data_IF_830603302242
#
_entry.id   IF_830603302242
#
_cell.length_a   1.000
_cell.length_b   1.000
_cell.length_c   1.000
_cell.angle_alpha   90.00
_cell.angle_beta   90.00
_cell.angle_gamma   90.00
#
_symmetry.space_group_name_H-M   'P 1'
#
loop_
_entity.id
_entity.type
_entity.pdbx_description
1 polymer ?
2 non-polymer ?
3 non-polymer ?
4 non-polymer ?
5 non-polymer ?
6 non-polymer ?
7 non-polymer ?
8 water ?
#
# COMPACT_ATOMS: atom_id res chain seq x y z
N UNK A 1 -4.55 -14.59 0.60
CA UNK A 1 -3.11 -14.39 0.36
C UNK A 1 -2.27 -15.08 1.45
N UNK A 2 -2.88 -15.53 2.54
CA UNK A 2 -2.05 -15.97 3.67
C UNK A 2 -1.25 -17.26 3.31
N UNK A 3 -1.70 -18.03 2.33
CA UNK A 3 -0.91 -19.23 1.88
C UNK A 3 0.42 -18.82 1.32
N UNK A 4 0.55 -17.54 0.94
CA UNK A 4 1.78 -17.01 0.34
C UNK A 4 2.82 -16.71 1.39
N UNK A 5 2.45 -16.79 2.65
CA UNK A 5 3.33 -16.28 3.69
C UNK A 5 4.07 -17.46 4.35
N UNK A 6 5.40 -17.43 4.38
CA UNK A 6 6.16 -18.52 5.01
C UNK A 6 5.70 -18.84 6.45
N UNK A 7 5.30 -17.83 7.20
CA UNK A 7 4.91 -18.09 8.60
C UNK A 7 3.68 -19.00 8.68
N UNK A 8 2.78 -18.80 7.72
CA UNK A 8 1.56 -19.58 7.65
C UNK A 8 1.86 -21.01 7.25
N UNK A 9 2.67 -21.17 6.22
CA UNK A 9 2.94 -22.54 5.82
C UNK A 9 3.83 -23.28 6.87
N UNK A 10 4.74 -22.58 7.57
CA UNK A 10 5.48 -23.18 8.68
C UNK A 10 4.53 -23.59 9.83
N UNK A 11 3.65 -22.70 10.20
CA UNK A 11 2.64 -22.98 11.25
C UNK A 11 1.74 -24.12 10.92
N UNK A 12 1.34 -24.25 9.65
CA UNK A 12 0.47 -25.39 9.30
C UNK A 12 1.22 -26.72 9.35
N UNK A 13 2.53 -26.71 9.06
CA UNK A 13 3.34 -27.90 9.16
C UNK A 13 3.45 -28.36 10.62
N UNK A 14 3.71 -27.41 11.52
CA UNK A 14 3.76 -27.69 12.93
C UNK A 14 2.42 -28.16 13.46
N UNK A 15 1.35 -27.53 12.99
CA UNK A 15 -0.02 -27.91 13.34
C UNK A 15 -0.23 -29.40 13.04
N UNK A 16 0.09 -29.78 11.81
CA UNK A 16 -0.08 -31.19 11.42
C UNK A 16 0.85 -32.14 12.15
N UNK A 17 2.12 -31.80 12.26
CA UNK A 17 3.09 -32.80 12.71
C UNK A 17 3.15 -32.90 14.21
N UNK A 18 2.82 -31.81 14.89
CA UNK A 18 3.00 -31.75 16.35
C UNK A 18 1.68 -31.64 17.05
N UNK A 19 0.80 -30.73 16.63
CA UNK A 19 -0.35 -30.45 17.52
C UNK A 19 -1.59 -31.30 17.30
N UNK A 20 -1.82 -31.77 16.08
CA UNK A 20 -3.05 -32.57 15.87
C UNK A 20 -3.07 -33.81 16.76
N UNK A 21 -1.91 -34.38 17.04
CA UNK A 21 -1.77 -35.54 17.95
C UNK A 21 -2.52 -35.32 19.27
N UNK A 22 -2.54 -34.05 19.71
CA UNK A 22 -3.10 -33.72 21.02
C UNK A 22 -4.62 -33.61 21.03
N UNK A 23 -5.23 -33.59 19.84
CA UNK A 23 -6.65 -33.23 19.71
C UNK A 23 -7.50 -34.26 18.97
N UNK A 24 -6.84 -35.07 18.16
CA UNK A 24 -7.54 -35.96 17.23
C UNK A 24 -6.83 -37.30 17.07
N UNK A 25 -7.62 -38.37 16.82
CA UNK A 25 -6.98 -39.66 16.52
C UNK A 25 -6.22 -39.54 15.18
N UNK A 26 -5.07 -40.21 15.07
CA UNK A 26 -4.22 -40.09 13.90
C UNK A 26 -4.96 -40.36 12.58
N UNK A 27 -5.88 -41.32 12.59
CA UNK A 27 -6.50 -41.72 11.31
C UNK A 27 -7.54 -40.70 10.73
N UNK A 28 -7.66 -39.53 11.35
CA UNK A 28 -8.46 -38.48 10.74
C UNK A 28 -7.57 -37.24 10.44
N UNK A 29 -6.28 -37.30 10.79
CA UNK A 29 -5.40 -36.14 10.59
C UNK A 29 -5.30 -35.72 9.15
N UNK A 30 -5.08 -36.68 8.26
CA UNK A 30 -4.76 -36.26 6.88
C UNK A 30 -5.97 -35.61 6.22
N UNK A 31 -7.17 -36.18 6.44
CA UNK A 31 -8.34 -35.54 5.82
C UNK A 31 -8.70 -34.21 6.51
N UNK A 32 -8.44 -34.12 7.81
CA UNK A 32 -8.63 -32.82 8.44
C UNK A 32 -7.68 -31.77 7.84
N UNK A 33 -6.45 -32.17 7.58
CA UNK A 33 -5.52 -31.24 6.91
C UNK A 33 -5.96 -30.89 5.48
N UNK A 34 -6.61 -31.80 4.77
CA UNK A 34 -7.14 -31.48 3.45
C UNK A 34 -8.21 -30.37 3.57
N UNK A 35 -9.02 -30.46 4.62
CA UNK A 35 -10.03 -29.43 4.90
C UNK A 35 -9.34 -28.08 5.22
N UNK A 36 -8.38 -28.15 6.12
CA UNK A 36 -7.64 -26.91 6.49
C UNK A 36 -6.98 -26.25 5.28
N UNK A 37 -6.21 -27.04 4.53
CA UNK A 37 -5.51 -26.47 3.37
C UNK A 37 -6.46 -25.92 2.31
N UNK A 38 -7.61 -26.57 2.14
CA UNK A 38 -8.56 -26.12 1.20
C UNK A 38 -9.06 -24.75 1.61
N UNK A 39 -9.39 -24.62 2.89
CA UNK A 39 -9.95 -23.34 3.35
C UNK A 39 -8.90 -22.23 3.18
N UNK A 40 -7.68 -22.54 3.61
CA UNK A 40 -6.62 -21.52 3.60
C UNK A 40 -6.35 -21.09 2.15
N UNK A 41 -6.32 -22.07 1.26
CA UNK A 41 -5.98 -21.73 -0.13
C UNK A 41 -7.04 -20.84 -0.81
N UNK A 42 -8.28 -20.81 -0.29
CA UNK A 42 -9.37 -19.99 -0.86
C UNK A 42 -9.35 -18.52 -0.41
N UNK A 43 -8.46 -18.13 0.49
CA UNK A 43 -8.46 -16.75 0.94
C UNK A 43 -8.10 -15.85 -0.25
N UNK A 44 -8.90 -14.80 -0.44
CA UNK A 44 -8.67 -13.93 -1.58
C UNK A 44 -9.03 -14.44 -2.98
N UNK A 45 -9.66 -15.60 -3.11
CA UNK A 45 -10.14 -15.98 -4.43
C UNK A 45 -11.32 -15.07 -4.82
N UNK A 46 -11.27 -14.62 -6.04
CA UNK A 46 -12.36 -13.86 -6.62
C UNK A 46 -13.33 -14.75 -7.40
N UNK A 47 -14.62 -14.51 -7.23
CA UNK A 47 -15.63 -15.08 -8.12
C UNK A 47 -16.31 -13.94 -8.87
N UNK A 48 -15.68 -13.53 -9.98
CA UNK A 48 -16.07 -12.37 -10.79
C UNK A 48 -16.72 -11.27 -9.95
N UNK A 49 -17.87 -10.81 -10.43
CA UNK A 49 -18.80 -10.06 -9.60
C UNK A 49 -18.17 -8.80 -9.00
N UNK A 50 -18.50 -8.56 -7.73
CA UNK A 50 -18.04 -7.40 -7.00
C UNK A 50 -17.06 -7.76 -5.88
N UNK A 51 -16.42 -8.92 -5.96
CA UNK A 51 -15.47 -9.26 -4.90
C UNK A 51 -14.02 -9.36 -5.42
N UNK A 52 -13.72 -8.59 -6.48
CA UNK A 52 -12.36 -8.53 -7.04
C UNK A 52 -11.42 -7.85 -6.06
N UNK A 53 -12.01 -7.18 -5.09
CA UNK A 53 -11.28 -6.53 -4.04
C UNK A 53 -10.46 -7.59 -3.28
N UNK A 54 -10.96 -8.82 -3.32
CA UNK A 54 -10.29 -9.92 -2.65
C UNK A 54 -8.95 -10.33 -3.24
N UNK A 55 -8.69 -9.99 -4.51
CA UNK A 55 -7.69 -10.64 -5.32
C UNK A 55 -6.24 -10.31 -5.03
N UNK A 56 -5.99 -9.14 -4.43
CA UNK A 56 -4.61 -8.72 -4.04
C UNK A 56 -4.68 -7.74 -2.87
N UNK A 57 -3.64 -7.71 -2.07
CA UNK A 57 -3.55 -6.73 -0.97
C UNK A 57 -2.11 -6.28 -0.87
N UNK A 58 -1.84 -5.22 -0.11
CA UNK A 58 -0.41 -4.81 0.00
C UNK A 58 0.27 -5.69 1.04
N UNK A 59 1.57 -5.49 1.26
CA UNK A 59 2.28 -6.41 2.16
C UNK A 59 1.87 -6.19 3.63
N UNK A 60 1.58 -4.93 3.99
CA UNK A 60 1.16 -4.65 5.38
C UNK A 60 -0.16 -5.37 5.71
N UNK A 61 -1.10 -5.37 4.76
CA UNK A 61 -2.40 -6.03 4.97
C UNK A 61 -2.23 -7.53 5.04
N UNK A 62 -1.43 -8.11 4.14
CA UNK A 62 -1.10 -9.53 4.25
C UNK A 62 -0.53 -9.84 5.65
N UNK A 63 0.39 -9.00 6.12
CA UNK A 63 1.02 -9.22 7.42
C UNK A 63 -0.02 -9.21 8.54
N UNK A 64 -0.94 -8.26 8.51
CA UNK A 64 -1.99 -8.24 9.52
C UNK A 64 -2.82 -9.50 9.48
N UNK A 65 -3.18 -9.92 8.26
CA UNK A 65 -4.03 -11.13 8.08
C UNK A 65 -3.30 -12.41 8.55
N UNK A 66 -2.00 -12.48 8.27
CA UNK A 66 -1.21 -13.59 8.70
C UNK A 66 -1.18 -13.68 10.24
N UNK A 67 -0.91 -12.55 10.92
CA UNK A 67 -0.80 -12.62 12.35
C UNK A 67 -2.16 -12.89 13.02
N UNK A 68 -3.24 -12.41 12.42
CA UNK A 68 -4.61 -12.69 12.91
C UNK A 68 -4.82 -14.19 12.82
N UNK A 69 -4.47 -14.74 11.66
CA UNK A 69 -4.61 -16.20 11.43
C UNK A 69 -3.77 -17.00 12.44
N UNK A 70 -2.48 -16.67 12.58
CA UNK A 70 -1.60 -17.40 13.53
C UNK A 70 -2.14 -17.37 14.95
N UNK A 71 -2.63 -16.21 15.39
CA UNK A 71 -3.18 -16.11 16.75
C UNK A 71 -4.34 -17.10 16.92
N UNK A 72 -5.20 -17.16 15.91
CA UNK A 72 -6.42 -18.05 16.03
C UNK A 72 -6.06 -19.51 15.90
N UNK A 73 -5.10 -19.82 15.05
CA UNK A 73 -4.63 -21.21 14.96
C UNK A 73 -4.00 -21.68 16.30
N UNK A 74 -3.22 -20.79 16.94
CA UNK A 74 -2.58 -21.16 18.21
C UNK A 74 -3.69 -21.30 19.28
N UNK A 75 -4.69 -20.44 19.22
CA UNK A 75 -5.76 -20.52 20.21
C UNK A 75 -6.36 -21.91 20.18
N UNK A 76 -6.58 -22.37 18.95
CA UNK A 76 -7.16 -23.72 18.71
C UNK A 76 -6.27 -24.83 19.24
N UNK A 77 -4.95 -24.73 19.02
CA UNK A 77 -4.11 -25.81 19.47
C UNK A 77 -3.88 -25.76 20.97
N UNK A 78 -3.95 -24.55 21.54
CA UNK A 78 -3.85 -24.41 22.98
C UNK A 78 -5.13 -24.86 23.69
N UNK A 79 -6.23 -25.01 22.96
CA UNK A 79 -7.52 -25.30 23.59
C UNK A 79 -7.63 -26.70 24.12
N UNK A 80 -8.68 -26.95 24.90
CA UNK A 80 -8.98 -28.28 25.42
C UNK A 80 -9.98 -29.02 24.51
N UNK A 81 -10.15 -28.52 23.29
CA UNK A 81 -11.10 -29.17 22.38
C UNK A 81 -10.59 -30.45 21.78
N UNK A 82 -11.45 -31.46 21.69
CA UNK A 82 -11.02 -32.69 21.04
C UNK A 82 -12.09 -33.16 20.08
N UNK A 83 -11.71 -34.11 19.20
CA UNK A 83 -12.75 -34.82 18.44
C UNK A 83 -13.59 -33.92 17.50
N UNK A 84 -14.88 -34.23 17.40
CA UNK A 84 -15.75 -33.42 16.59
C UNK A 84 -15.87 -31.97 17.01
N UNK A 85 -15.88 -31.70 18.32
CA UNK A 85 -15.89 -30.31 18.74
C UNK A 85 -14.66 -29.55 18.25
N UNK A 86 -13.50 -30.20 18.28
CA UNK A 86 -12.28 -29.60 17.75
C UNK A 86 -12.39 -29.31 16.29
N UNK A 87 -12.86 -30.30 15.54
CA UNK A 87 -12.99 -30.11 14.09
C UNK A 87 -13.99 -28.99 13.76
N UNK A 88 -15.11 -28.99 14.49
CA UNK A 88 -16.14 -27.96 14.26
C UNK A 88 -15.57 -26.56 14.49
N UNK A 89 -14.88 -26.41 15.61
CA UNK A 89 -14.32 -25.08 15.92
C UNK A 89 -13.18 -24.75 14.95
N UNK A 90 -12.37 -25.73 14.56
CA UNK A 90 -11.36 -25.47 13.57
C UNK A 90 -11.93 -24.92 12.27
N UNK A 91 -13.01 -25.51 11.75
CA UNK A 91 -13.58 -25.05 10.50
C UNK A 91 -14.17 -23.65 10.73
N UNK A 92 -14.83 -23.46 11.86
CA UNK A 92 -15.43 -22.14 12.13
C UNK A 92 -14.35 -21.06 12.27
N UNK A 93 -13.22 -21.42 12.88
CA UNK A 93 -12.10 -20.51 13.02
C UNK A 93 -11.60 -20.13 11.61
N UNK A 94 -11.49 -21.10 10.74
CA UNK A 94 -10.96 -20.80 9.40
C UNK A 94 -11.94 -19.88 8.64
N UNK A 95 -13.25 -20.11 8.84
CA UNK A 95 -14.26 -19.27 8.18
C UNK A 95 -14.22 -17.86 8.77
N UNK A 96 -14.05 -17.78 10.08
CA UNK A 96 -13.93 -16.48 10.73
C UNK A 96 -12.67 -15.72 10.24
N UNK A 97 -11.57 -16.43 10.14
CA UNK A 97 -10.35 -15.74 9.66
C UNK A 97 -10.50 -15.28 8.20
N UNK A 98 -11.23 -16.05 7.40
CA UNK A 98 -11.52 -15.65 6.04
C UNK A 98 -12.33 -14.36 6.06
N UNK A 99 -13.30 -14.24 6.96
CA UNK A 99 -14.07 -12.99 7.05
C UNK A 99 -13.16 -11.82 7.44
N UNK A 100 -12.23 -12.10 8.37
CA UNK A 100 -11.30 -11.05 8.82
C UNK A 100 -10.43 -10.65 7.64
N UNK A 101 -9.93 -11.63 6.90
CA UNK A 101 -9.14 -11.31 5.70
C UNK A 101 -9.98 -10.41 4.77
N UNK A 102 -11.23 -10.79 4.55
CA UNK A 102 -12.07 -10.00 3.63
C UNK A 102 -12.28 -8.57 4.13
N UNK A 103 -12.46 -8.40 5.43
CA UNK A 103 -12.63 -7.07 6.01
C UNK A 103 -11.33 -6.24 5.84
N UNK A 104 -10.21 -6.87 6.10
CA UNK A 104 -8.90 -6.20 5.85
C UNK A 104 -8.71 -5.80 4.39
N UNK A 105 -9.06 -6.71 3.48
CA UNK A 105 -8.96 -6.40 2.06
C UNK A 105 -9.88 -5.26 1.64
N UNK A 106 -11.10 -5.27 2.18
CA UNK A 106 -12.08 -4.24 1.89
C UNK A 106 -11.57 -2.89 2.43
N UNK A 107 -10.99 -2.88 3.63
CA UNK A 107 -10.43 -1.65 4.20
C UNK A 107 -9.24 -1.15 3.36
N UNK A 108 -8.43 -2.08 2.88
CA UNK A 108 -7.27 -1.76 2.09
C UNK A 108 -7.74 -1.11 0.80
N UNK A 109 -8.74 -1.75 0.20
CA UNK A 109 -9.28 -1.28 -1.04
C UNK A 109 -9.85 0.11 -0.89
N UNK A 110 -10.56 0.32 0.21
CA UNK A 110 -11.24 1.59 0.40
C UNK A 110 -10.28 2.73 0.77
N UNK A 111 -9.32 2.49 1.66
CA UNK A 111 -8.53 3.60 2.18
C UNK A 111 -7.10 3.68 1.66
N UNK A 112 -6.51 2.54 1.30
CA UNK A 112 -5.07 2.49 1.06
C UNK A 112 -4.67 2.35 -0.41
N UNK A 113 -5.46 1.59 -1.18
CA UNK A 113 -5.26 1.33 -2.59
C UNK A 113 -5.49 2.61 -3.40
N UNK A 114 -4.53 2.99 -4.25
CA UNK A 114 -4.66 4.17 -5.17
C UNK A 114 -5.40 5.38 -4.56
N UNK A 115 -4.88 5.92 -3.46
CA UNK A 115 -5.53 7.08 -2.86
C UNK A 115 -5.19 8.39 -3.55
N UNK A 116 -4.31 8.36 -4.56
CA UNK A 116 -3.95 9.61 -5.23
C UNK A 116 -5.13 10.14 -6.03
N UNK A 117 -5.28 11.47 -6.03
CA UNK A 117 -6.35 12.15 -6.79
C UNK A 117 -5.81 12.79 -8.08
N UNK A 118 -4.50 12.74 -8.24
CA UNK A 118 -3.87 13.17 -9.46
C UNK A 118 -2.53 12.42 -9.47
N UNK A 119 -1.75 12.59 -10.53
CA UNK A 119 -0.42 12.02 -10.59
C UNK A 119 -0.46 10.49 -10.75
N UNK A 120 0.69 9.86 -10.60
CA UNK A 120 0.79 8.41 -10.80
C UNK A 120 1.44 7.78 -9.60
N UNK A 121 0.71 6.91 -8.92
CA UNK A 121 1.22 6.28 -7.71
C UNK A 121 1.54 4.82 -8.01
N UNK A 122 2.66 4.30 -7.47
CA UNK A 122 3.02 2.88 -7.64
C UNK A 122 2.95 2.20 -6.27
N UNK A 123 2.31 1.05 -6.22
CA UNK A 123 2.15 0.31 -4.95
C UNK A 123 2.56 -1.14 -5.16
N UNK A 124 3.01 -1.77 -4.07
CA UNK A 124 3.49 -3.17 -4.18
C UNK A 124 2.36 -4.05 -3.69
N UNK A 125 1.85 -4.92 -4.58
CA UNK A 125 0.74 -5.80 -4.17
C UNK A 125 1.19 -7.26 -4.22
N UNK A 126 0.56 -8.04 -3.36
CA UNK A 126 0.64 -9.51 -3.47
C UNK A 126 -0.68 -10.01 -4.01
N UNK A 127 -0.62 -10.73 -5.10
CA UNK A 127 -1.81 -11.32 -5.73
C UNK A 127 -2.07 -12.66 -5.10
N UNK A 128 -3.29 -12.88 -4.60
CA UNK A 128 -3.57 -14.06 -3.73
C UNK A 128 -3.65 -15.41 -4.44
N UNK A 129 -3.92 -15.45 -5.73
CA UNK A 129 -4.16 -16.75 -6.35
C UNK A 129 -2.84 -17.47 -6.51
N UNK A 130 -1.85 -16.76 -7.06
CA UNK A 130 -0.58 -17.46 -7.33
C UNK A 130 0.62 -16.83 -6.59
N UNK A 131 0.35 -15.91 -5.67
CA UNK A 131 1.35 -15.31 -4.76
C UNK A 131 2.37 -14.42 -5.43
N UNK A 132 2.05 -13.89 -6.61
CA UNK A 132 2.96 -13.03 -7.30
C UNK A 132 3.02 -11.64 -6.66
N UNK A 133 4.22 -11.10 -6.54
CA UNK A 133 4.34 -9.72 -6.10
C UNK A 133 4.46 -8.80 -7.30
N UNK A 134 3.71 -7.72 -7.36
CA UNK A 134 3.77 -6.93 -8.61
C UNK A 134 3.60 -5.50 -8.24
N UNK A 135 4.21 -4.65 -9.03
CA UNK A 135 4.05 -3.23 -8.84
C UNK A 135 2.72 -2.81 -9.48
N UNK A 136 1.79 -2.27 -8.73
CA UNK A 136 0.49 -1.87 -9.26
C UNK A 136 0.52 -0.37 -9.57
N UNK A 137 0.02 0.06 -10.73
CA UNK A 137 0.13 1.48 -11.12
C UNK A 137 -1.23 2.15 -10.98
N UNK A 138 -1.29 3.25 -10.24
CA UNK A 138 -2.52 4.01 -10.08
C UNK A 138 -2.41 5.27 -10.93
N UNK A 139 -2.84 5.21 -12.18
CA UNK A 139 -2.51 6.28 -13.09
C UNK A 139 -3.66 7.29 -13.23
N UNK A 140 -3.40 8.53 -12.84
CA UNK A 140 -4.34 9.63 -13.06
C UNK A 140 -3.61 10.73 -13.86
N UNK A 141 -4.32 11.75 -14.34
CA UNK A 141 -3.62 12.86 -15.05
C UNK A 141 -2.46 13.41 -14.26
N UNK A 142 -1.36 13.67 -14.94
CA UNK A 142 -0.12 14.01 -14.18
C UNK A 142 -0.21 15.41 -13.52
N UNK A 143 -0.88 16.32 -14.19
CA UNK A 143 -0.93 17.68 -13.66
C UNK A 143 -1.91 17.82 -12.52
N UNK A 144 -1.37 18.14 -11.34
CA UNK A 144 -2.14 18.17 -10.11
C UNK A 144 -2.80 19.52 -9.90
N UNK A 145 -2.38 20.52 -10.69
CA UNK A 145 -2.99 21.86 -10.56
C UNK A 145 -1.95 22.95 -10.30
N UNK A 146 -2.42 24.13 -9.89
CA UNK A 146 -1.57 25.34 -9.91
C UNK A 146 -1.76 26.06 -8.60
N UNK A 147 -0.64 26.34 -7.94
CA UNK A 147 -0.64 27.11 -6.70
C UNK A 147 -0.47 28.61 -6.97
N UNK A 148 -1.20 29.47 -6.26
CA UNK A 148 -1.00 30.92 -6.44
C UNK A 148 -0.24 31.37 -5.22
N UNK A 149 0.97 31.90 -5.41
CA UNK A 149 1.88 32.17 -4.29
C UNK A 149 2.20 33.64 -4.27
N UNK A 150 2.17 34.28 -3.09
CA UNK A 150 2.65 35.63 -3.01
C UNK A 150 3.72 35.66 -1.95
N UNK A 151 4.79 36.40 -2.21
CA UNK A 151 5.87 36.52 -1.23
C UNK A 151 6.39 37.96 -1.26
N UNK A 152 6.66 38.52 -0.10
CA UNK A 152 7.18 39.88 -0.01
C UNK A 152 8.68 39.92 -0.38
N UNK A 153 9.10 41.00 -1.05
CA UNK A 153 10.51 41.23 -1.38
C UNK A 153 11.39 41.01 -0.17
N UNK A 154 12.46 40.24 -0.38
CA UNK A 154 13.51 39.94 0.62
C UNK A 154 13.12 38.84 1.63
N UNK A 155 11.88 38.35 1.58
CA UNK A 155 11.52 37.14 2.35
C UNK A 155 11.91 35.88 1.59
N UNK A 156 11.77 34.72 2.23
CA UNK A 156 12.06 33.46 1.58
C UNK A 156 10.84 32.94 0.80
N UNK A 157 11.09 32.50 -0.43
CA UNK A 157 10.15 31.75 -1.26
C UNK A 157 10.33 30.22 -1.09
N UNK A 158 9.27 29.54 -0.69
CA UNK A 158 9.30 28.09 -0.55
C UNK A 158 8.21 27.52 -1.47
N UNK A 159 8.62 26.60 -2.34
CA UNK A 159 7.65 25.86 -3.18
C UNK A 159 7.59 24.44 -2.59
N UNK A 160 6.38 23.98 -2.31
CA UNK A 160 6.15 22.67 -1.70
C UNK A 160 5.61 21.72 -2.77
N UNK A 161 6.25 20.58 -2.96
CA UNK A 161 5.73 19.64 -3.97
C UNK A 161 5.29 18.31 -3.32
N UNK A 162 5.28 18.28 -2.00
CA UNK A 162 4.92 17.03 -1.31
C UNK A 162 3.40 16.78 -1.28
N UNK A 163 2.96 15.60 -1.77
CA UNK A 163 1.56 15.18 -1.61
C UNK A 163 1.52 14.03 -0.58
N UNK A 164 0.36 13.83 0.02
CA UNK A 164 0.29 12.94 1.15
C UNK A 164 0.62 11.51 0.78
N UNK A 165 0.51 11.16 -0.49
CA UNK A 165 0.65 9.73 -0.86
C UNK A 165 2.11 9.47 -1.36
N UNK A 166 2.90 10.53 -1.52
CA UNK A 166 4.27 10.34 -2.02
C UNK A 166 5.07 9.46 -1.10
N UNK A 167 4.88 9.62 0.21
CA UNK A 167 5.65 8.82 1.19
C UNK A 167 5.36 7.34 1.00
N UNK A 168 4.15 6.96 0.56
CA UNK A 168 3.83 5.52 0.37
C UNK A 168 4.11 5.02 -1.06
N UNK A 169 4.42 5.90 -1.99
CA UNK A 169 4.55 5.46 -3.37
C UNK A 169 5.91 4.80 -3.55
N UNK A 170 5.99 3.81 -4.42
CA UNK A 170 7.24 3.05 -4.64
C UNK A 170 8.00 3.53 -5.87
N UNK A 171 9.33 3.45 -5.81
CA UNK A 171 10.11 3.77 -6.98
C UNK A 171 10.27 5.26 -7.29
N UNK A 172 10.03 6.16 -6.33
CA UNK A 172 10.24 7.58 -6.65
C UNK A 172 11.74 7.87 -6.75
N UNK A 173 12.11 8.81 -7.58
CA UNK A 173 13.49 9.22 -7.66
C UNK A 173 13.64 10.66 -7.17
N UNK A 174 13.66 11.63 -8.04
CA UNK A 174 13.94 13.02 -7.60
C UNK A 174 12.73 13.90 -7.84
N UNK A 175 12.63 14.95 -7.04
CA UNK A 175 11.79 16.13 -7.37
C UNK A 175 12.68 17.10 -8.13
N UNK A 176 12.26 17.48 -9.34
CA UNK A 176 12.96 18.54 -10.11
C UNK A 176 12.14 19.80 -10.01
N UNK A 177 12.77 20.94 -9.76
CA UNK A 177 12.06 22.20 -9.87
C UNK A 177 12.62 22.98 -11.06
N UNK A 178 11.70 23.56 -11.84
CA UNK A 178 12.01 24.41 -12.98
C UNK A 178 11.50 25.82 -12.82
N UNK A 179 12.29 26.75 -13.30
CA UNK A 179 11.78 28.12 -13.56
C UNK A 179 11.19 28.10 -14.97
N UNK A 180 9.96 28.60 -15.13
CA UNK A 180 9.34 28.64 -16.46
C UNK A 180 9.27 30.06 -16.98
N UNK A 181 10.08 30.40 -17.98
CA UNK A 181 10.22 31.77 -18.43
C UNK A 181 9.01 32.22 -19.27
N UNK A 182 8.99 33.50 -19.57
CA UNK A 182 7.87 34.15 -20.25
C UNK A 182 7.83 33.71 -21.69
N UNK A 183 8.90 33.06 -22.20
CA UNK A 183 8.91 32.62 -23.60
C UNK A 183 8.62 31.18 -23.59
N UNK A 184 8.22 30.75 -22.40
CA UNK A 184 7.73 29.42 -22.11
C UNK A 184 8.84 28.32 -22.01
N UNK A 185 10.09 28.64 -22.29
CA UNK A 185 11.16 27.68 -22.01
C UNK A 185 11.41 27.54 -20.52
N UNK A 186 12.19 26.55 -20.11
CA UNK A 186 12.36 26.39 -18.67
C UNK A 186 13.80 26.06 -18.29
N UNK A 187 14.15 26.37 -17.05
CA UNK A 187 15.49 26.14 -16.55
C UNK A 187 15.40 25.29 -15.28
N UNK A 188 16.16 24.22 -15.22
CA UNK A 188 16.15 23.38 -14.02
C UNK A 188 16.85 24.15 -12.89
N UNK A 189 16.19 24.35 -11.74
CA UNK A 189 16.86 25.12 -10.70
C UNK A 189 17.12 24.30 -9.43
N UNK A 190 16.55 23.11 -9.33
CA UNK A 190 16.89 22.18 -8.26
C UNK A 190 16.49 20.79 -8.67
N UNK A 191 17.22 19.79 -8.16
CA UNK A 191 16.86 18.40 -8.41
C UNK A 191 17.43 17.55 -7.27
N UNK A 192 16.60 16.77 -6.59
CA UNK A 192 17.13 15.95 -5.52
C UNK A 192 15.98 15.33 -4.75
N UNK A 193 16.28 14.72 -3.62
CA UNK A 193 15.23 14.03 -2.90
C UNK A 193 14.30 14.99 -2.12
N UNK A 194 14.72 16.25 -1.93
CA UNK A 194 13.89 17.21 -1.18
C UNK A 194 12.56 17.56 -1.94
N UNK A 195 11.40 17.38 -1.26
CA UNK A 195 10.12 17.67 -1.92
C UNK A 195 9.81 19.17 -1.96
N UNK A 196 10.81 20.01 -1.76
CA UNK A 196 10.56 21.47 -1.77
C UNK A 196 11.73 22.28 -2.29
N UNK A 197 11.46 23.51 -2.64
CA UNK A 197 12.50 24.40 -3.11
C UNK A 197 12.51 25.64 -2.24
N UNK A 198 13.66 26.07 -1.75
CA UNK A 198 13.74 27.35 -1.05
C UNK A 198 14.62 28.30 -1.85
N UNK A 199 14.12 29.52 -2.05
CA UNK A 199 14.92 30.62 -2.62
C UNK A 199 14.94 31.70 -1.56
N UNK A 200 16.15 32.08 -1.16
CA UNK A 200 16.35 33.08 -0.11
C UNK A 200 16.34 34.49 -0.68
N UNK A 201 15.91 35.46 0.12
CA UNK A 201 15.93 36.87 -0.28
C UNK A 201 15.35 37.17 -1.65
N UNK A 202 14.07 36.87 -1.85
CA UNK A 202 13.55 37.02 -3.19
C UNK A 202 13.53 38.46 -3.57
N UNK A 203 13.65 38.69 -4.87
CA UNK A 203 13.51 40.03 -5.40
C UNK A 203 12.52 39.96 -6.56
N UNK A 204 12.24 41.12 -7.19
CA UNK A 204 11.25 41.15 -8.26
C UNK A 204 11.59 40.17 -9.38
N UNK A 205 12.87 39.87 -9.57
CA UNK A 205 13.29 39.01 -10.65
C UNK A 205 12.83 37.55 -10.42
N UNK A 206 12.40 37.24 -9.20
CA UNK A 206 11.97 35.85 -8.89
C UNK A 206 10.49 35.66 -9.18
N UNK A 207 9.78 36.75 -9.49
CA UNK A 207 8.36 36.64 -9.84
C UNK A 207 8.23 35.87 -11.14
N UNK A 208 7.16 35.08 -11.23
CA UNK A 208 6.82 34.32 -12.44
C UNK A 208 6.37 32.90 -12.18
N UNK A 209 6.63 32.00 -13.12
CA UNK A 209 6.07 30.65 -13.09
C UNK A 209 7.14 29.61 -12.82
N UNK A 210 6.77 28.57 -12.08
CA UNK A 210 7.66 27.48 -11.70
C UNK A 210 6.89 26.19 -11.84
N UNK A 211 7.62 25.08 -11.88
CA UNK A 211 6.95 23.79 -12.00
C UNK A 211 7.77 22.78 -11.24
N UNK A 212 7.09 21.89 -10.51
CA UNK A 212 7.76 20.72 -9.92
C UNK A 212 7.43 19.49 -10.76
N UNK A 213 8.40 18.61 -11.01
CA UNK A 213 8.05 17.32 -11.60
C UNK A 213 8.78 16.24 -10.82
N UNK A 214 7.98 15.33 -10.29
CA UNK A 214 8.46 14.22 -9.49
C UNK A 214 8.57 12.99 -10.39
N UNK A 215 9.75 12.35 -10.39
CA UNK A 215 10.05 11.30 -11.37
C UNK A 215 10.10 9.92 -10.66
N UNK A 216 10.09 8.85 -11.47
CA UNK A 216 10.18 7.50 -10.89
C UNK A 216 11.25 6.72 -11.64
N UNK A 217 11.60 5.57 -11.09
CA UNK A 217 12.65 4.75 -11.74
C UNK A 217 12.25 4.32 -13.16
N UNK A 218 11.02 3.81 -13.29
CA UNK A 218 10.63 3.34 -14.60
C UNK A 218 9.13 3.41 -14.90
N UNK A 219 8.41 4.26 -14.17
CA UNK A 219 6.97 4.37 -14.42
C UNK A 219 6.58 5.76 -14.89
N UNK A 220 7.55 6.57 -15.33
CA UNK A 220 7.25 7.91 -15.84
C UNK A 220 7.11 8.92 -14.70
N UNK A 221 6.74 10.14 -15.04
CA UNK A 221 6.58 11.17 -14.02
C UNK A 221 5.42 10.79 -13.10
N UNK A 222 5.55 11.11 -11.80
CA UNK A 222 4.54 10.76 -10.79
C UNK A 222 3.68 11.98 -10.35
N UNK A 223 4.23 13.17 -10.47
CA UNK A 223 3.44 14.35 -10.06
C UNK A 223 4.02 15.56 -10.81
N UNK A 224 3.13 16.43 -11.25
CA UNK A 224 3.52 17.80 -11.61
C UNK A 224 2.65 18.81 -10.87
N UNK A 225 3.26 19.83 -10.30
CA UNK A 225 2.49 20.95 -9.73
C UNK A 225 3.07 22.21 -10.33
N UNK A 226 2.21 23.18 -10.66
CA UNK A 226 2.68 24.47 -11.16
C UNK A 226 2.52 25.55 -10.09
N UNK A 227 3.37 26.58 -10.15
CA UNK A 227 3.29 27.67 -9.17
C UNK A 227 3.35 28.99 -9.94
N UNK A 228 2.42 29.88 -9.61
CA UNK A 228 2.42 31.23 -10.11
C UNK A 228 2.87 32.14 -8.95
N UNK A 229 4.02 32.79 -9.03
CA UNK A 229 4.59 33.51 -7.90
C UNK A 229 4.61 34.99 -8.16
N UNK A 230 3.97 35.71 -7.24
CA UNK A 230 3.99 37.18 -7.27
C UNK A 230 4.92 37.68 -6.21
N UNK A 231 5.78 38.63 -6.54
CA UNK A 231 6.62 39.20 -5.48
C UNK A 231 6.04 40.55 -5.11
N UNK A 232 5.66 40.68 -3.85
CA UNK A 232 5.03 41.93 -3.39
C UNK A 232 6.07 42.96 -2.93
N UNK A 233 5.74 44.25 -2.99
CA UNK A 233 6.66 45.21 -2.35
C UNK A 233 6.80 44.89 -0.87
N UNK A 234 7.88 45.37 -0.24
CA UNK A 234 8.04 45.20 1.22
C UNK A 234 6.85 45.74 2.01
N UNK A 235 6.44 45.06 3.06
CA UNK A 235 5.54 45.69 4.03
C UNK A 235 6.21 46.93 4.60
#
# INVERSE_FOLDING_TARGET
>A
CIKCDQFVTDALKTFENTYLNDHLPHDIHKNVMRMVNHEVSSFGVVTSAEDSYLGAVDENTLEQATWSFLKDLKRITDSDLKGELFIKELLWMLRHQKDIFNNLARQFQKEVLCPNKCGVMSQTLIWCLKCEKQLHICRKSLDCGERHIEVHRSEDLVLDCLLSWHRASKGLTDYSFYRVWENSSETLIAKGKEPYLTKSMVGPEDAGNYRCVLDTINQGHATVIRYDVTVLPPK
#
